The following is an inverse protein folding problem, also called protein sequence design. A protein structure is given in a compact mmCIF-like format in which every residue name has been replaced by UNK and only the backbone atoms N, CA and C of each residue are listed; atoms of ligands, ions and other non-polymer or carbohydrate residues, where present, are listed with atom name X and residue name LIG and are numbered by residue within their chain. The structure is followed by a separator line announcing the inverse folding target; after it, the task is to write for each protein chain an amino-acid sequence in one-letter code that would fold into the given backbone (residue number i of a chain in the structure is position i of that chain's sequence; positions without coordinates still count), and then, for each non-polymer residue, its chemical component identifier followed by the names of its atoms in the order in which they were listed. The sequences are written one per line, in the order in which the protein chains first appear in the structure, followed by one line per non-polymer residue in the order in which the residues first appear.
data_IF_336856266738
#
_entry.id   IF_336856266738
#
_cell.length_a   1.000
_cell.length_b   1.000
_cell.length_c   1.000
_cell.angle_alpha   90.00
_cell.angle_beta   90.00
_cell.angle_gamma   90.00
#
_symmetry.space_group_name_H-M   'P 1'
#
loop_
_entity.id
_entity.type
_entity.pdbx_description
1 polymer ?
#
# COMPACT_ATOMS: atom_id res chain seq x y z
N UNK A 1 23.29 2.43 21.74
CA UNK A 1 22.32 2.51 21.31
C UNK A 1 21.00 2.56 22.05
N UNK A 2 20.35 3.11 22.63
CA UNK A 2 19.33 3.12 23.79
C UNK A 2 18.53 2.24 23.30
N UNK A 3 18.08 1.06 24.39
CA UNK A 3 16.93 0.01 24.99
C UNK A 3 15.92 0.22 23.92
N UNK A 4 15.24 1.66 24.20
CA UNK A 4 14.18 2.07 23.28
C UNK A 4 14.35 2.13 21.56
N UNK A 5 15.09 2.78 21.50
CA UNK A 5 15.93 2.46 19.82
C UNK A 5 15.83 1.06 19.29
N UNK A 6 16.59 0.40 20.05
CA UNK A 6 16.83 -0.97 19.30
C UNK A 6 15.82 -1.57 19.34
N UNK A 7 14.77 -1.48 20.39
CA UNK A 7 13.00 -2.07 20.55
C UNK A 7 12.46 -1.50 18.52
N UNK A 8 12.44 -0.36 18.56
CA UNK A 8 12.23 0.55 17.62
C UNK A 8 12.42 -0.12 16.17
N UNK A 9 13.85 0.03 16.18
CA UNK A 9 14.27 -0.37 14.91
C UNK A 9 14.27 -1.94 14.83
N UNK A 10 14.23 -2.95 15.85
CA UNK A 10 13.75 -4.27 15.89
C UNK A 10 12.02 -4.23 15.01
N UNK A 11 11.37 -3.63 15.89
CA UNK A 11 10.04 -3.90 15.40
C UNK A 11 9.44 -3.25 14.20
N UNK A 12 10.55 -2.15 13.64
CA UNK A 12 10.58 -1.46 12.49
C UNK A 12 10.56 -2.69 11.22
N UNK A 13 11.49 -3.51 11.44
CA UNK A 13 12.35 -3.95 10.75
C UNK A 13 11.20 -6.07 10.62
N UNK A 14 10.62 -5.60 11.84
CA UNK A 14 9.45 -7.03 11.82
C UNK A 14 8.32 -6.61 11.03
N UNK A 15 7.67 -5.50 11.31
CA UNK A 15 6.50 -5.05 10.92
C UNK A 15 6.90 -4.66 8.96
N UNK A 16 7.74 -4.50 8.42
CA UNK A 16 8.58 -4.67 7.34
C UNK A 16 8.16 -5.51 6.53
N UNK A 17 9.03 -6.89 7.12
CA UNK A 17 9.26 -8.22 6.61
C UNK A 17 7.74 -8.76 6.63
N UNK A 18 6.54 -8.57 7.28
CA UNK A 18 5.69 -9.12 7.87
C UNK A 18 4.99 -8.13 6.87
N UNK A 19 5.37 -6.76 6.13
CA UNK A 19 4.12 -6.05 4.88
C UNK A 19 4.31 -6.75 3.51
N UNK A 20 5.91 -6.88 3.49
CA UNK A 20 6.49 -7.58 2.37
C UNK A 20 5.80 -9.23 1.90
N UNK A 21 6.15 -9.68 3.29
CA UNK A 21 5.20 -11.22 3.31
C UNK A 21 4.02 -10.99 2.90
N UNK A 22 3.03 -10.18 3.41
CA UNK A 22 1.74 -10.27 3.03
C UNK A 22 1.59 -9.80 1.75
N UNK A 23 2.39 -8.73 0.93
CA UNK A 23 2.04 -8.40 -0.29
C UNK A 23 2.64 -9.56 -1.17
N UNK A 24 3.89 -10.15 -0.68
CA UNK A 24 3.88 -11.15 -1.39
C UNK A 24 3.07 -12.24 -1.71
N UNK A 25 2.35 -13.34 -0.39
CA UNK A 25 1.43 -13.84 -0.49
C UNK A 25 0.26 -13.53 -1.45
N UNK A 26 -0.30 -12.40 -1.25
CA UNK A 26 -1.52 -11.91 -1.87
C UNK A 26 -1.38 -11.41 -3.26
N UNK A 27 -0.32 -11.46 -3.55
CA UNK A 27 -0.01 -11.02 -5.47
C UNK A 27 -0.91 -11.85 -6.16
N UNK A 28 -0.92 -13.11 -5.82
CA UNK A 28 -2.34 -13.65 -6.80
C UNK A 28 -3.57 -12.90 -7.34
N UNK A 29 -3.64 -12.20 -6.02
CA UNK A 29 -5.13 -11.60 -5.54
C UNK A 29 -5.11 -10.16 -6.41
N UNK A 30 -3.81 -9.46 -6.62
CA UNK A 30 -3.69 -8.48 -7.09
C UNK A 30 -3.73 -8.31 -8.64
N UNK A 31 -2.69 -9.76 -9.01
CA UNK A 31 -3.36 -9.98 -10.95
C UNK A 31 -4.86 -10.40 -11.23
N UNK A 32 -5.52 -11.38 -10.00
CA UNK A 32 -7.23 -11.22 -9.99
C UNK A 32 -7.52 -10.13 -10.33
N UNK A 33 -7.45 -8.93 -9.86
CA UNK A 33 -7.92 -7.62 -9.87
C UNK A 33 -7.45 -7.27 -11.04
N UNK A 34 -6.29 -7.14 -11.40
CA UNK A 34 -5.97 -6.39 -12.60
C UNK A 34 -6.48 -7.01 -14.23
N UNK A 35 -6.66 -8.29 -13.99
CA UNK A 35 -7.32 -9.27 -14.76
C UNK A 35 -8.35 -9.05 -15.19
N UNK A 36 -9.51 -8.39 -13.76
CA UNK A 36 -10.41 -8.25 -13.98
C UNK A 36 -11.05 -6.97 -14.44
N UNK A 37 -10.33 -5.78 -14.24
CA UNK A 37 -10.09 -4.34 -14.94
C UNK A 37 -9.67 -4.58 -16.09
N UNK A 38 -8.90 -5.62 -16.65
CA UNK A 38 -8.75 -5.62 -17.89
C UNK A 38 -10.01 -6.01 -18.88
N UNK A 39 -10.61 -6.99 -18.81
CA UNK A 39 -11.62 -7.28 -18.98
C UNK A 39 -12.87 -6.63 -19.20
N UNK A 40 -12.87 -5.47 -18.31
CA UNK A 40 -14.25 -5.07 -17.73
C UNK A 40 -13.42 -3.45 -19.00
N UNK A 41 -12.47 -2.98 -19.24
CA UNK A 41 -12.17 -1.75 -19.48
C UNK A 41 -11.23 -1.82 -20.99
N UNK A 42 -10.83 -2.47 -21.46
CA UNK A 42 -9.33 -3.28 -22.17
C UNK A 42 -8.31 -2.95 -22.11
N UNK A 43 -7.72 -2.39 -21.13
CA UNK A 43 -6.48 -1.64 -20.34
C UNK A 43 -6.53 -2.11 -18.90
N UNK A 44 -5.13 -1.88 -18.60
CA UNK A 44 -4.24 -1.43 -17.55
C UNK A 44 -3.94 -0.05 -17.54
N UNK A 45 -4.26 0.72 -16.35
CA UNK A 45 -3.86 2.04 -16.09
C UNK A 45 -2.38 2.14 -15.99
N UNK A 46 -1.94 2.90 -16.73
CA UNK A 46 0.04 2.93 -16.71
C UNK A 46 0.48 3.27 -15.59
N UNK A 47 -0.31 3.58 -14.26
CA UNK A 47 0.74 3.54 -12.89
C UNK A 47 0.90 2.18 -12.57
N UNK A 48 -0.35 1.07 -13.14
CA UNK A 48 -0.39 -0.11 -12.43
C UNK A 48 0.96 -0.47 -13.15
N UNK A 49 0.85 -0.79 -14.58
CA UNK A 49 1.62 -1.18 -15.37
C UNK A 49 3.24 -0.68 -15.30
N UNK A 50 3.35 0.41 -14.77
CA UNK A 50 4.87 0.95 -14.76
C UNK A 50 5.02 0.14 -13.31
N UNK A 51 4.20 -0.10 -12.45
CA UNK A 51 4.98 -0.24 -10.94
C UNK A 51 5.15 -1.44 -11.08
N UNK A 52 4.31 -2.71 -11.88
CA UNK A 52 4.83 -3.76 -12.17
C UNK A 52 5.61 -4.05 -12.64
N UNK A 53 6.23 -3.35 -13.63
CA UNK A 53 8.13 -3.41 -14.40
C UNK A 53 8.77 -3.06 -13.66
N UNK A 54 8.50 -1.63 -12.31
CA UNK A 54 9.45 -1.23 -11.96
C UNK A 54 10.53 -1.97 -10.69
N UNK A 55 10.27 -3.69 -10.78
CA UNK A 55 11.06 -4.65 -9.78
C UNK A 55 10.59 -4.04 -8.44
N UNK A 56 11.29 -4.70 -7.60
CA UNK A 56 10.73 -5.12 -5.77
C UNK A 56 10.39 -3.66 -5.21
N UNK A 57 11.15 -2.43 -5.53
CA UNK A 57 10.52 -1.17 -5.15
C UNK A 57 9.59 -0.59 -5.49
N UNK A 58 8.76 -0.49 -6.33
CA UNK A 58 7.79 -0.51 -7.17
C UNK A 58 6.69 -1.42 -7.06
N UNK A 59 6.90 -2.86 -6.51
CA UNK A 59 6.08 -3.67 -6.15
C UNK A 59 4.90 -3.30 -5.17
N UNK A 60 5.19 -2.37 -4.67
CA UNK A 60 4.54 -1.88 -3.36
C UNK A 60 3.54 -1.21 -3.69
N UNK A 61 3.56 0.10 -5.13
CA UNK A 61 2.80 1.20 -5.09
C UNK A 61 2.16 0.84 -6.20
N UNK A 62 1.90 -0.61 -6.62
CA UNK A 62 1.10 -0.82 -7.25
C UNK A 62 -0.60 -1.80 -7.37
N UNK A 63 -0.48 -1.07 -6.23
CA UNK A 63 -1.82 -1.71 -5.52
C UNK A 63 -2.20 -0.49 -5.27
N UNK A 64 -1.79 0.92 -5.23
CA UNK A 64 -2.29 2.37 -4.67
C UNK A 64 -3.20 2.97 -5.98
N UNK A 65 -3.39 2.48 -7.18
CA UNK A 65 -4.60 2.95 -7.69
C UNK A 65 -5.60 2.09 -7.33
N UNK A 66 -5.71 0.93 -6.72
CA UNK A 66 -6.31 -0.14 -6.36
C UNK A 66 -7.19 0.63 -5.08
N UNK A 67 -6.04 1.08 -3.85
CA UNK A 67 -5.99 1.52 -2.57
C UNK A 67 -6.67 2.79 -2.47
N UNK A 68 -6.65 3.72 -3.54
CA UNK A 68 -7.18 5.01 -3.16
C UNK A 68 -8.82 4.96 -3.28
N UNK A 69 -9.48 4.53 -4.21
CA UNK A 69 -10.96 4.69 -3.96
C UNK A 69 -11.65 3.81 -3.32
N UNK A 70 -10.57 2.55 -2.26
CA UNK A 70 -11.47 2.33 -1.48
C UNK A 70 -11.71 2.43 0.04
N UNK A 71 -10.52 3.79 -0.03
CA UNK A 71 -10.36 4.83 1.20
C UNK A 71 -10.72 5.85 1.17
N UNK A 72 -11.12 6.63 -0.10
CA UNK A 72 -11.49 8.30 0.31
C UNK A 72 -12.78 8.09 -1.06
N UNK A 73 -13.00 9.00 -0.60
CA UNK A 73 -14.59 9.55 -1.05
C UNK A 73 -14.70 10.09 -2.76
N UNK A 74 -15.56 9.57 -3.51
CA UNK A 74 -15.20 10.13 -4.73
C UNK A 74 -14.86 11.61 -5.44
N UNK A 75 -15.01 12.58 -4.64
CA UNK A 75 -14.72 13.87 -4.78
C UNK A 75 -13.52 14.24 -4.18
N UNK A 76 -12.68 13.50 -3.23
CA UNK A 76 -11.33 13.55 -2.96
C UNK A 76 -10.28 13.90 -3.81
N UNK A 77 -9.31 14.73 -3.47
CA UNK A 77 -8.47 15.41 -4.39
C UNK A 77 -8.08 14.28 -4.82
N UNK A 78 -7.82 13.06 -4.14
CA UNK A 78 -6.44 12.15 -4.91
C UNK A 78 -7.40 11.23 -6.06
N UNK A 79 -8.68 11.26 -6.05
CA UNK A 79 -9.46 10.37 -6.92
C UNK A 79 -10.27 11.34 -7.38
N UNK A 80 -9.91 12.72 -7.72
CA UNK A 80 -11.19 13.30 -8.24
C UNK A 80 -11.15 13.12 -9.55
N UNK A 81 -9.53 13.20 -10.65
CA UNK A 81 -9.09 12.89 -11.75
C UNK A 81 -9.30 11.61 -12.13
N UNK A 82 -9.70 10.41 -11.36
CA UNK A 82 -10.16 8.95 -11.81
C UNK A 82 -11.35 9.16 -12.67
N UNK A 83 -11.52 8.34 -13.48
CA UNK A 83 -12.72 8.06 -14.21
C UNK A 83 -13.58 7.69 -13.28
N UNK A 84 -15.14 7.73 -13.50
CA UNK A 84 -16.18 7.39 -12.93
C UNK A 84 -16.84 5.88 -12.46
N UNK A 85 -16.39 5.46 -13.90
CA UNK A 85 -16.20 4.29 -14.04
C UNK A 85 -15.73 3.08 -13.33
N UNK A 86 -14.06 3.51 -13.73
CA UNK A 86 -13.04 3.13 -12.65
C UNK A 86 -13.12 2.93 -11.41
N UNK A 87 -13.45 4.16 -10.83
CA UNK A 87 -13.55 4.59 -9.24
C UNK A 87 -14.79 3.51 -9.06
N UNK A 88 -15.92 3.44 -9.36
CA UNK A 88 -16.84 2.68 -9.14
C UNK A 88 -16.74 1.13 -8.99
N UNK A 89 -16.34 0.47 -10.44
CA UNK A 89 -15.22 -0.93 -10.34
C UNK A 89 -15.02 -1.50 -9.30
N UNK A 90 -14.01 -0.40 -8.34
CA UNK A 90 -13.11 -0.68 -7.72
C UNK A 90 -13.42 -0.78 -6.16
N UNK A 91 -14.56 -0.04 -6.24
CA UNK A 91 -15.62 0.06 -4.96
C UNK A 91 -16.65 -0.70 -5.24
N UNK A 92 -17.22 -1.61 -6.39
CA UNK A 92 -18.54 -2.53 -6.24
C UNK A 92 -17.80 -4.06 -5.67
N UNK A 93 -16.33 -4.62 -6.18
CA UNK A 93 -16.32 -5.75 -5.43
C UNK A 93 -16.64 -6.16 -4.13
N UNK A 94 -17.19 -7.34 -3.76
CA UNK A 94 -17.28 -7.38 -2.67
C UNK A 94 -15.85 -7.31 -1.57
N UNK A 95 -15.99 -6.98 -0.25
CA UNK A 95 -15.29 -6.61 0.95
C UNK A 95 -13.85 -7.58 0.74
N UNK A 96 -14.49 -8.99 0.67
CA UNK A 96 -12.85 -9.78 0.53
C UNK A 96 -12.06 -10.09 -0.41
N UNK A 97 -12.91 -9.60 -1.61
CA UNK A 97 -11.52 -9.25 -3.07
C UNK A 97 -10.63 -8.64 -2.80
N UNK A 98 -10.71 -7.11 -1.67
CA UNK A 98 -9.94 -6.06 -1.67
C UNK A 98 -9.58 -5.72 -0.22
N UNK A 99 -10.15 -6.80 0.42
CA UNK A 99 -9.66 -6.41 2.41
C UNK A 99 -7.99 -6.33 2.12
N UNK A 100 -7.43 -7.32 1.27
CA UNK A 100 -5.97 -7.61 1.42
C UNK A 100 -4.93 -6.31 1.08
N UNK A 101 -5.86 -5.29 0.06
CA UNK A 101 -5.42 -3.89 -0.08
C UNK A 101 -5.09 -3.33 1.42
N UNK A 102 -6.17 -3.38 1.92
CA UNK A 102 -6.13 -2.20 3.25
C UNK A 102 -5.13 -3.17 4.50
N UNK A 103 -5.04 -4.40 4.43
CA UNK A 103 -4.33 -4.96 5.48
C UNK A 103 -3.01 -4.77 5.04
N UNK A 104 -2.71 -4.78 3.76
CA UNK A 104 -1.41 -4.27 3.36
C UNK A 104 -0.67 -2.80 3.68
N UNK A 105 -1.67 -2.20 3.34
CA UNK A 105 -1.90 -0.81 3.76
C UNK A 105 -1.18 -0.23 5.00
N UNK A 106 -2.39 -0.76 5.96
CA UNK A 106 -1.95 -0.59 7.28
C UNK A 106 -0.52 -1.07 7.54
N UNK A 107 0.05 -2.45 7.65
CA UNK A 107 1.08 -2.95 7.75
C UNK A 107 1.76 -1.93 8.12
N UNK A 108 1.77 -1.49 6.52
CA UNK A 108 2.83 -0.30 6.12
C UNK A 108 3.19 1.14 6.66
N UNK A 109 1.83 1.38 7.14
CA UNK A 109 1.35 2.28 7.66
C UNK A 109 2.06 2.58 9.44
N UNK A 110 1.83 1.16 9.93
CA UNK A 110 2.81 0.96 11.47
C UNK A 110 4.00 1.14 10.94
N UNK A 111 5.12 0.90 9.60
CA UNK A 111 6.32 0.46 9.74
C UNK A 111 6.60 2.32 9.32
N UNK A 112 6.21 3.23 8.95
CA UNK A 112 6.49 4.25 8.94
C UNK A 112 6.14 5.06 10.36
N UNK A 113 5.11 4.67 10.96
CA UNK A 113 5.22 5.43 11.99
C UNK A 113 6.09 4.73 12.86
N UNK A 114 6.56 3.67 13.16
CA UNK A 114 7.66 3.51 13.61
C UNK A 114 8.87 3.98 13.80
N UNK A 115 9.41 3.88 12.00
CA UNK A 115 10.13 5.01 11.32
C UNK A 115 10.63 6.23 11.90
N UNK A 116 9.25 7.45 11.87
CA UNK A 116 9.42 8.49 12.59
C UNK A 116 9.53 8.33 13.79
N UNK A 117 8.86 7.65 14.86
CA UNK A 117 9.15 7.67 16.47
C UNK A 117 11.03 7.27 16.44
N UNK A 118 11.32 6.40 15.59
CA UNK A 118 12.72 6.57 16.03
C UNK A 118 13.53 7.28 15.38
N UNK A 119 13.11 8.14 14.38
CA UNK A 119 13.75 9.04 14.19
C UNK A 119 13.22 10.44 14.77
N UNK A 120 12.32 10.49 15.38
CA UNK A 120 12.11 11.64 16.86
C UNK A 120 13.11 10.86 17.96
N UNK A 121 13.37 9.97 18.56
CA UNK A 121 13.94 9.28 19.67
C UNK A 121 15.67 9.99 19.04
N UNK A 122 15.92 9.27 18.18
CA UNK A 122 17.34 9.59 17.47
C UNK A 122 17.88 11.05 17.48
N UNK A 123 16.82 11.80 17.22
CA UNK A 123 16.99 13.46 17.21
C UNK A 123 16.81 13.65 18.89
N UNK A 124 16.25 13.49 19.67
CA UNK A 124 16.17 13.58 20.75
C UNK A 124 17.09 13.52 21.69
N UNK A 125 17.89 12.28 21.16
CA UNK A 125 19.48 12.00 21.68
C UNK A 125 20.52 13.12 21.34
N UNK A 126 20.00 13.51 20.08
CA UNK A 126 21.11 14.67 19.56
C UNK A 126 21.25 15.84 20.13
N UNK A 127 20.24 16.21 20.34
CA UNK A 127 20.16 17.67 21.60
C UNK A 127 20.06 17.47 22.60
N UNK A 128 20.73 16.63 23.37
CA UNK A 128 20.78 16.47 24.95
C UNK A 128 22.48 15.95 24.71
#
# INVERSE_FOLDING_TARGET
MNILSAVLTISFIISGVIAFGYSSINNKNHKLLCNAFHEKFGFLPGGITLSQSGGVFLTFQKDFYFLFPLIVSKNNFIVRDMDSEHYDFIRSPPRKMTYWIKVKFFLLLISIILLLAEAIVYYSFIKV
#
